data_IF_382517008691
#
_entry.id   IF_382517008691
#
_cell.length_a   1.000
_cell.length_b   1.000
_cell.length_c   1.000
_cell.angle_alpha   90.00
_cell.angle_beta   90.00
_cell.angle_gamma   90.00
#
_symmetry.space_group_name_H-M   'P 1'
#
loop_
_entity.id
_entity.type
_entity.pdbx_description
1 polymer ?
#
# COMPACT_ATOMS: atom_id res chain seq x y z
N UNK A 1 -9.12 -33.56 39.06
CA UNK A 1 -7.58 -33.55 38.13
C UNK A 1 -8.34 -33.97 37.05
N UNK A 2 -9.54 -33.97 36.43
CA UNK A 2 -10.21 -34.02 35.12
C UNK A 2 -10.04 -32.61 34.44
N UNK A 3 -10.33 -31.45 35.01
CA UNK A 3 -9.99 -30.28 34.13
C UNK A 3 -8.65 -30.24 32.84
N UNK A 4 -7.88 -30.46 33.66
CA UNK A 4 -6.55 -30.11 32.68
C UNK A 4 -6.15 -30.86 31.84
N UNK A 5 -6.75 -32.27 32.00
CA UNK A 5 -6.49 -33.59 30.61
C UNK A 5 -7.67 -33.21 29.29
N UNK A 6 -8.73 -32.46 29.96
CA UNK A 6 -9.22 -31.96 28.32
C UNK A 6 -9.14 -31.07 27.98
N UNK A 7 -8.33 -29.74 28.67
CA UNK A 7 -7.82 -28.88 28.50
C UNK A 7 -6.82 -28.81 27.53
N UNK A 8 -5.48 -29.69 28.06
CA UNK A 8 -4.76 -29.94 27.10
C UNK A 8 -5.18 -31.13 26.16
N UNK A 9 -6.13 -32.23 25.85
CA UNK A 9 -6.53 -32.88 24.60
C UNK A 9 -7.08 -31.64 23.64
N UNK A 10 -7.82 -30.81 24.38
CA UNK A 10 -7.99 -29.68 23.28
C UNK A 10 -7.53 -28.96 22.29
N UNK A 11 -6.73 -28.39 23.42
CA UNK A 11 -4.76 -27.88 22.64
C UNK A 11 -4.45 -28.98 21.56
N UNK A 12 -4.40 -29.78 22.10
CA UNK A 12 -3.40 -30.64 20.72
C UNK A 12 -4.16 -30.80 19.82
N UNK A 13 -5.72 -30.92 19.75
CA UNK A 13 -6.73 -31.23 18.43
C UNK A 13 -6.59 -29.90 17.77
N UNK A 14 -6.45 -29.07 18.88
CA UNK A 14 -6.72 -27.50 17.69
C UNK A 14 -5.23 -26.83 16.98
N UNK A 15 -4.13 -27.55 17.68
CA UNK A 15 -2.95 -27.32 16.61
C UNK A 15 -2.57 -28.12 15.90
N UNK A 16 -3.10 -29.36 15.72
CA UNK A 16 -3.32 -29.90 14.21
C UNK A 16 -3.89 -29.80 13.86
N UNK A 17 -5.24 -29.37 13.45
CA UNK A 17 -6.39 -28.83 12.81
C UNK A 17 -5.67 -27.39 12.57
N UNK A 18 -4.89 -26.58 13.14
CA UNK A 18 -4.23 -25.24 12.69
C UNK A 18 -3.04 -25.79 11.75
N UNK A 19 -2.59 -26.67 12.22
CA UNK A 19 -1.38 -27.28 10.87
C UNK A 19 -1.77 -27.93 9.78
N UNK A 20 -2.93 -28.60 9.84
CA UNK A 20 -3.70 -29.31 8.71
C UNK A 20 -4.17 -27.98 8.08
N UNK A 21 -4.59 -26.78 8.75
CA UNK A 21 -5.21 -26.15 7.74
C UNK A 21 -3.99 -25.07 7.03
N UNK A 22 -3.18 -24.72 8.08
CA UNK A 22 -2.06 -24.01 7.44
C UNK A 22 -1.66 -24.91 5.89
N UNK A 23 -1.43 -26.28 6.25
CA UNK A 23 -0.29 -26.98 4.93
C UNK A 23 -1.26 -27.26 3.63
N UNK A 24 -3.05 -26.84 4.15
CA UNK A 24 -3.92 -27.42 3.15
C UNK A 24 -3.98 -25.90 2.28
N UNK A 25 -3.81 -25.01 2.87
CA UNK A 25 -3.75 -23.34 2.36
C UNK A 25 -2.57 -22.74 2.04
N UNK A 26 -1.49 -23.57 2.36
CA UNK A 26 -0.51 -23.03 1.34
C UNK A 26 0.12 -24.23 0.29
N UNK A 27 -0.36 -25.61 0.51
CA UNK A 27 -0.58 -26.15 -0.74
C UNK A 27 -2.13 -25.66 -1.74
N UNK A 28 -2.73 -25.26 -1.71
CA UNK A 28 -3.85 -24.45 -1.92
C UNK A 28 -2.99 -23.23 -2.87
N UNK A 29 -2.16 -22.17 -2.17
CA UNK A 29 -1.51 -20.69 -2.64
C UNK A 29 -0.40 -21.58 -3.82
N UNK A 30 0.00 -22.70 -2.98
CA UNK A 30 1.32 -23.25 -4.85
C UNK A 30 0.67 -23.38 -5.72
N UNK A 31 -0.67 -24.41 -5.35
CA UNK A 31 -1.42 -24.55 -7.07
C UNK A 31 -1.89 -23.22 -7.29
N UNK A 32 -2.32 -22.78 -6.59
CA UNK A 32 -2.72 -21.04 -7.07
C UNK A 32 -1.67 -20.34 -8.14
N UNK A 33 -0.49 -20.75 -7.32
CA UNK A 33 0.57 -19.69 -8.10
C UNK A 33 1.02 -20.12 -8.74
N UNK A 34 0.91 -21.86 -9.42
CA UNK A 34 0.87 -22.19 -10.94
C UNK A 34 0.29 -22.44 -11.61
N UNK A 35 -0.24 -22.35 -11.31
CA UNK A 35 -2.20 -22.00 -12.11
C UNK A 35 -2.80 -20.51 -12.41
N UNK A 36 -1.96 -19.43 -11.77
CA UNK A 36 -2.14 -17.91 -12.22
C UNK A 36 -2.28 -17.48 -13.81
N UNK A 37 -1.84 -18.50 -14.34
CA UNK A 37 -1.41 -17.93 -16.11
C UNK A 37 -2.85 -18.74 -16.76
N UNK A 38 -3.10 -19.65 -15.84
CA UNK A 38 -4.60 -20.75 -16.74
C UNK A 38 -5.29 -19.47 -16.28
N UNK A 39 -5.51 -19.32 -14.99
CA UNK A 39 -6.53 -18.30 -14.80
C UNK A 39 -6.88 -16.77 -15.28
N UNK A 40 -5.72 -16.52 -15.54
CA UNK A 40 -5.70 -15.01 -16.29
C UNK A 40 -5.90 -15.07 -17.89
N UNK A 41 -5.70 -16.30 -18.16
CA UNK A 41 -5.96 -16.69 -19.74
C UNK A 41 -7.48 -16.48 -19.96
N UNK A 42 -8.04 -17.51 -19.03
CA UNK A 42 -9.61 -17.84 -18.67
C UNK A 42 -10.43 -16.67 -18.50
N UNK A 43 -9.99 -15.96 -17.23
CA UNK A 43 -10.97 -14.56 -16.97
C UNK A 43 -10.99 -13.50 -18.40
N UNK A 44 -9.34 -13.12 -19.26
CA UNK A 44 -9.61 -12.67 -20.14
C UNK A 44 -10.32 -12.69 -21.44
N UNK A 45 -10.68 -14.59 -21.90
CA UNK A 45 -11.26 -14.72 -22.41
C UNK A 45 -12.91 -14.27 -22.51
N UNK A 46 -13.68 -14.05 -20.69
CA UNK A 46 -14.81 -13.56 -20.74
C UNK A 46 -14.92 -12.18 -21.07
N UNK A 47 -13.70 -11.80 -21.30
CA UNK A 47 -14.20 -10.10 -21.72
C UNK A 47 -13.93 -9.73 -23.19
N UNK A 48 -14.63 -9.05 -24.16
CA UNK A 48 -14.62 -8.49 -24.90
C UNK A 48 -12.93 -7.68 -25.31
N UNK A 49 -12.76 -8.07 -26.84
CA UNK A 49 -11.31 -7.74 -26.78
C UNK A 49 -11.07 -5.94 -26.57
N UNK A 50 -11.96 -5.32 -26.71
CA UNK A 50 -12.10 -3.72 -26.49
C UNK A 50 -11.38 -3.51 -25.27
N UNK A 51 -11.69 -4.56 -23.93
CA UNK A 51 -11.83 -4.74 -22.43
C UNK A 51 -10.29 -5.65 -22.29
N UNK A 52 -9.73 -6.26 -22.44
CA UNK A 52 -8.41 -6.74 -22.34
C UNK A 52 -7.47 -6.06 -22.25
N UNK A 53 -7.47 -4.92 -23.05
CA UNK A 53 -5.78 -3.98 -22.70
C UNK A 53 -6.56 -3.47 -21.58
N UNK A 54 -7.41 -2.73 -20.86
CA UNK A 54 -7.98 -2.23 -19.79
C UNK A 54 -7.84 -3.00 -18.46
N UNK A 55 -8.21 -4.54 -18.63
CA UNK A 55 -8.34 -5.73 -17.50
C UNK A 55 -6.92 -5.49 -17.23
N UNK A 56 -5.91 -5.76 -17.86
CA UNK A 56 -4.41 -5.84 -18.19
C UNK A 56 -3.89 -4.62 -17.45
N UNK A 57 -4.17 -3.64 -17.78
CA UNK A 57 -3.73 -2.53 -16.91
C UNK A 57 -4.15 -2.57 -15.50
N UNK A 58 -5.54 -2.50 -15.35
CA UNK A 58 -6.09 -2.67 -13.90
C UNK A 58 -5.59 -3.80 -13.41
N UNK A 59 -4.99 -4.78 -13.49
CA UNK A 59 -4.35 -5.91 -12.62
C UNK A 59 -2.80 -5.68 -12.26
N UNK A 60 -2.22 -4.91 -14.04
CA UNK A 60 -0.53 -4.41 -13.35
C UNK A 60 -0.76 -3.93 -12.07
N UNK A 61 -1.24 -2.76 -12.25
CA UNK A 61 -1.88 -2.17 -11.21
C UNK A 61 -1.96 -2.36 -9.56
N UNK A 62 -3.05 -3.17 -9.78
CA UNK A 62 -3.06 -4.10 -8.37
C UNK A 62 -2.43 -4.78 -7.89
N UNK A 63 -1.63 -5.20 -8.69
CA UNK A 63 -0.36 -6.03 -8.58
C UNK A 63 0.52 -5.54 -7.79
N UNK A 64 1.35 -4.18 -8.58
CA UNK A 64 1.62 -3.25 -7.77
C UNK A 64 1.54 -2.85 -6.10
N UNK A 65 -0.07 -2.19 -6.38
CA UNK A 65 -0.58 -1.81 -5.12
C UNK A 65 -0.43 -2.70 -3.94
N UNK A 66 -0.62 -4.17 -4.43
CA UNK A 66 -0.61 -4.96 -3.53
C UNK A 66 0.67 -5.08 -3.15
N UNK A 67 1.89 -5.21 -3.85
CA UNK A 67 2.99 -5.21 -3.60
C UNK A 67 3.74 -4.04 -3.06
N UNK A 68 3.50 -2.90 -3.11
CA UNK A 68 3.54 -1.75 -2.55
C UNK A 68 3.62 -1.88 -1.08
N UNK A 69 2.26 -1.77 -0.80
CA UNK A 69 1.55 -2.46 0.61
C UNK A 69 2.56 -3.42 1.19
N UNK A 70 2.82 -4.75 0.66
CA UNK A 70 3.32 -5.65 1.35
C UNK A 70 4.72 -5.36 1.54
N UNK A 71 5.72 -4.76 1.09
CA UNK A 71 7.00 -4.31 0.77
C UNK A 71 7.13 -3.05 2.19
N UNK A 72 6.03 -1.72 1.70
CA UNK A 72 6.33 -1.16 2.81
C UNK A 72 5.75 -1.20 4.25
N UNK A 73 4.93 -2.42 4.50
CA UNK A 73 4.59 -3.02 5.45
C UNK A 73 5.93 -4.15 6.41
N UNK A 74 6.42 -4.71 5.75
CA UNK A 74 7.03 -5.74 6.12
C UNK A 74 8.56 -4.69 6.80
N UNK A 75 8.65 -3.70 5.64
CA UNK A 75 9.90 -2.53 6.47
C UNK A 75 9.29 -1.59 7.53
N UNK A 76 7.99 -1.52 8.04
CA UNK A 76 7.25 -1.05 8.68
C UNK A 76 7.68 -1.95 10.11
N UNK A 77 6.89 -3.04 10.22
CA UNK A 77 7.39 -4.25 10.90
C UNK A 77 8.67 -4.04 11.57
N UNK A 78 9.82 -4.45 10.94
CA UNK A 78 11.28 -4.32 10.93
C UNK A 78 11.65 -2.94 11.54
N UNK A 79 11.29 -1.94 11.12
CA UNK A 79 11.63 -0.64 11.52
C UNK A 79 10.92 -0.53 12.98
N UNK A 80 9.86 -0.85 13.17
CA UNK A 80 8.57 -0.87 14.49
C UNK A 80 9.41 -1.91 15.35
N UNK A 81 9.69 -2.96 15.05
CA UNK A 81 10.50 -4.20 15.88
C UNK A 81 11.41 -3.42 16.29
N UNK A 82 12.82 -2.89 15.83
CA UNK A 82 14.21 -2.46 15.86
C UNK A 82 14.07 -1.57 17.05
N UNK A 83 13.33 -0.45 16.99
CA UNK A 83 13.13 0.85 17.68
C UNK A 83 12.75 0.43 19.38
N UNK A 84 11.28 -0.44 18.61
CA UNK A 84 10.72 -0.71 20.61
C UNK A 84 11.94 -1.77 21.25
N UNK A 85 12.53 -2.72 20.23
CA UNK A 85 13.85 -3.02 21.03
C UNK A 85 14.20 -2.57 21.67
N UNK A 86 15.37 -1.43 20.96
CA UNK A 86 16.18 -0.59 21.31
C UNK A 86 15.35 0.02 22.23
N UNK A 87 14.76 0.64 22.68
CA UNK A 87 13.33 1.41 24.01
C UNK A 87 13.51 0.33 25.05
N UNK A 88 12.89 -0.79 24.71
CA UNK A 88 13.23 -1.84 25.83
C UNK A 88 14.25 -2.37 26.54
N UNK A 89 15.32 -2.36 25.45
CA UNK A 89 16.46 -2.47 26.15
C UNK A 89 17.73 -1.43 26.95
N UNK A 90 17.15 -0.82 26.44
CA UNK A 90 17.54 1.05 27.26
C UNK A 90 17.27 0.55 28.57
N UNK A 91 15.49 0.87 28.85
CA UNK A 91 14.90 0.92 30.25
C UNK A 91 15.00 -1.07 31.00
N UNK A 92 16.03 -1.66 30.34
CA UNK A 92 15.77 -3.06 30.64
C UNK A 92 15.19 -3.91 31.58
N UNK A 93 14.03 -4.00 30.61
CA UNK A 93 12.16 -3.98 30.67
C UNK A 93 12.65 -5.83 30.27
N UNK A 94 12.32 -6.47 31.13
CA UNK A 94 12.21 -8.29 31.01
C UNK A 94 11.15 -8.67 29.95
N UNK A 95 11.78 -9.60 29.18
CA UNK A 95 11.08 -9.63 28.44
C UNK A 95 11.16 -8.70 26.79
N UNK A 96 12.32 -7.82 27.05
CA UNK A 96 12.50 -6.71 25.85
C UNK A 96 12.47 -7.50 23.82
N UNK A 97 13.17 -8.34 24.03
CA UNK A 97 13.02 -9.41 22.85
C UNK A 97 11.57 -9.49 22.62
N UNK A 98 10.67 -10.31 23.38
CA UNK A 98 9.64 -10.94 23.43
C UNK A 98 8.65 -9.41 22.90
N UNK A 99 8.42 -8.86 23.83
CA UNK A 99 7.55 -7.36 23.53
C UNK A 99 7.86 -6.88 22.44
N UNK A 100 9.23 -6.27 21.88
CA UNK A 100 9.45 -5.66 20.52
C UNK A 100 9.19 -6.76 20.10
N UNK A 101 9.14 -7.90 19.31
CA UNK A 101 8.83 -8.44 18.23
C UNK A 101 6.78 -8.78 17.94
N UNK A 102 6.74 -8.79 19.35
CA UNK A 102 4.46 -8.69 19.65
C UNK A 102 4.41 -6.54 19.11
N UNK A 103 5.04 -5.55 19.51
CA UNK A 103 5.06 -4.53 18.71
C UNK A 103 5.62 -4.14 17.45
N UNK A 104 6.22 -5.57 17.05
CA UNK A 104 6.51 -5.31 15.07
C UNK A 104 4.94 -5.91 14.88
N UNK A 105 5.33 -7.30 15.45
CA UNK A 105 3.91 -8.04 14.72
C UNK A 105 2.26 -6.76 14.97
N UNK A 106 2.23 -6.43 15.64
CA UNK A 106 1.09 -5.86 15.68
C UNK A 106 0.70 -4.62 14.54
N UNK A 107 1.61 -4.36 14.27
CA UNK A 107 1.47 -3.41 12.83
C UNK A 107 1.05 -4.44 11.92
N UNK A 108 0.60 -5.50 11.34
CA UNK A 108 -0.45 -5.86 10.49
C UNK A 108 -1.55 -5.83 10.84
N UNK A 109 -1.90 -4.95 12.47
CA UNK A 109 -3.41 -4.89 12.90
C UNK A 109 -3.43 -3.23 12.59
N UNK A 110 -3.97 -2.80 11.77
CA UNK A 110 -4.29 -1.10 11.33
C UNK A 110 -5.42 -0.88 12.68
N UNK A 111 -4.30 0.33 13.21
CA UNK A 111 -4.97 1.08 14.51
C UNK A 111 -4.85 0.13 15.93
N UNK A 112 -5.56 -1.09 15.77
CA UNK A 112 -5.67 -1.10 17.02
C UNK A 112 -4.28 -2.09 17.68
N UNK A 113 -3.87 -2.55 16.95
CA UNK A 113 -2.46 -3.38 17.16
C UNK A 113 -1.16 -2.30 17.74
N UNK A 114 -0.90 -1.91 17.06
CA UNK A 114 0.09 -0.47 17.79
C UNK A 114 -0.52 -0.23 18.96
N UNK A 115 -1.50 0.34 19.12
CA UNK A 115 -2.58 0.83 20.48
C UNK A 115 -2.00 -0.79 21.69
N UNK A 116 -2.60 -1.97 21.36
CA UNK A 116 -2.82 -2.69 22.25
C UNK A 116 -1.42 -3.15 22.86
N UNK A 117 -0.55 -3.03 21.90
CA UNK A 117 1.26 -3.83 21.94
C UNK A 117 2.06 -3.00 22.61
N UNK A 118 1.69 -1.34 22.85
CA UNK A 118 2.14 -0.47 23.10
C UNK A 118 1.83 -0.47 25.17
N UNK A 119 0.40 -0.78 25.33
CA UNK A 119 -0.15 -1.40 26.68
C UNK A 119 -0.24 -2.40 27.23
N UNK A 120 0.53 -3.58 26.48
CA UNK A 120 0.98 -4.66 27.03
C UNK A 120 2.24 -4.60 27.33
N UNK A 121 3.12 -3.23 27.48
CA UNK A 121 4.65 -3.55 27.40
C UNK A 121 4.47 -2.33 28.69
N UNK A 122 3.30 -1.57 28.31
CA UNK A 122 3.08 -0.69 29.64
C UNK A 122 2.82 -1.05 30.77
N UNK A 123 1.70 -2.17 31.04
CA UNK A 123 1.55 -3.42 32.03
C UNK A 123 2.41 -4.10 32.40
N UNK A 124 3.43 -4.69 31.52
CA UNK A 124 4.51 -5.12 31.98
C UNK A 124 5.74 -4.10 32.28
N UNK A 125 5.88 -3.20 31.71
CA UNK A 125 6.78 -2.26 32.50
C UNK A 125 5.97 -1.65 34.10
N UNK A 126 4.96 -1.47 34.60
CA UNK A 126 4.15 -1.17 35.37
C UNK A 126 4.81 -2.14 36.80
N UNK A 127 4.66 -3.50 36.59
CA UNK A 127 4.56 -4.79 37.22
C UNK A 127 6.39 -5.08 37.54
N UNK A 128 6.83 -4.63 36.76
CA UNK A 128 8.82 -4.72 36.90
C UNK A 128 9.71 -3.90 37.20
N UNK A 129 9.23 -2.78 36.72
CA UNK A 129 10.31 -1.47 37.32
C UNK A 129 8.89 -0.43 37.69
N UNK A 130 10.10 0.89 38.12
CA UNK A 130 9.40 1.92 38.59
C UNK A 130 8.28 2.53 37.79
N UNK A 131 7.31 3.14 38.54
CA UNK A 131 6.50 3.46 37.71
C UNK A 131 6.35 5.04 36.53
N UNK A 132 7.63 5.54 36.90
CA UNK A 132 7.72 6.79 35.83
C UNK A 132 8.92 6.12 34.66
N UNK A 133 9.54 4.55 34.86
CA UNK A 133 9.88 4.04 33.47
C UNK A 133 8.82 3.75 32.91
N UNK A 134 7.68 3.01 33.65
CA UNK A 134 6.39 2.37 32.52
C UNK A 134 6.22 3.53 31.90
N UNK A 135 5.89 5.21 32.49
CA UNK A 135 5.80 6.04 32.00
C UNK A 135 6.22 6.56 30.61
N UNK A 136 7.67 6.21 30.56
CA UNK A 136 8.83 6.39 29.23
C UNK A 136 8.54 5.19 28.15
N UNK A 137 8.15 3.97 29.15
CA UNK A 137 7.84 3.07 27.99
C UNK A 137 6.47 3.99 27.36
N UNK A 138 5.30 4.11 27.92
CA UNK A 138 4.34 4.00 27.12
C UNK A 138 3.97 5.88 26.37
N UNK A 139 5.09 6.49 26.49
CA UNK A 139 4.90 7.80 25.82
C UNK A 139 5.81 7.68 24.37
N UNK A 140 6.79 6.91 24.74
CA UNK A 140 8.11 6.71 23.64
C UNK A 140 7.26 5.59 23.02
N UNK A 141 6.74 4.25 23.40
CA UNK A 141 6.33 3.84 22.55
C UNK A 141 5.04 3.92 21.76
N UNK A 142 4.22 4.78 22.15
CA UNK A 142 3.32 5.53 21.52
C UNK A 142 3.75 6.37 20.35
N UNK A 143 5.30 6.78 20.65
CA UNK A 143 5.81 7.78 19.78
C UNK A 143 6.66 7.04 18.51
N UNK A 144 6.97 5.99 18.87
CA UNK A 144 7.64 4.93 17.88
C UNK A 144 6.83 4.40 16.66
N UNK A 145 5.79 4.05 16.94
CA UNK A 145 4.20 3.06 17.01
C UNK A 145 3.85 3.95 15.79
N UNK A 146 3.51 5.27 16.44
CA UNK A 146 3.02 6.24 15.43
C UNK A 146 4.08 7.40 14.45
N UNK A 147 5.18 7.31 14.81
CA UNK A 147 6.05 7.64 13.85
C UNK A 147 6.21 6.68 12.08
N UNK A 148 6.21 5.03 13.15
CA UNK A 148 6.33 3.67 11.93
C UNK A 148 5.15 3.87 11.20
N UNK A 149 3.65 3.95 11.86
CA UNK A 149 2.38 3.93 11.23
C UNK A 149 2.62 5.02 9.81
N UNK A 150 3.01 6.38 10.47
CA UNK A 150 2.88 7.57 9.88
C UNK A 150 3.93 7.06 8.16
N UNK A 151 5.24 6.61 8.20
CA UNK A 151 6.24 6.11 7.42
C UNK A 151 5.49 4.95 6.58
N UNK A 152 4.78 4.07 7.14
CA UNK A 152 4.52 3.17 6.24
C UNK A 152 3.33 3.93 5.21
N UNK A 153 2.34 4.38 5.68
CA UNK A 153 1.22 5.05 5.11
C UNK A 153 2.18 6.47 3.78
N UNK A 154 3.00 6.99 4.14
CA UNK A 154 4.11 7.82 3.56
C UNK A 154 4.84 7.08 2.38
N UNK A 155 5.43 5.73 3.08
CA UNK A 155 5.80 4.87 1.79
C UNK A 155 5.17 4.26 0.91
N UNK A 156 3.32 3.85 1.69
CA UNK A 156 2.76 3.79 0.70
C UNK A 156 2.26 4.82 -0.09
N UNK A 157 2.36 5.74 -0.03
CA UNK A 157 1.70 7.16 -0.62
C UNK A 157 2.38 7.71 -1.91
N UNK A 158 4.02 7.24 -1.68
CA UNK A 158 4.98 7.55 -2.72
C UNK A 158 4.61 6.75 -4.05
N UNK A 159 4.23 5.72 -4.21
CA UNK A 159 3.97 4.56 -5.11
C UNK A 159 2.67 4.99 -5.55
N UNK A 160 1.71 5.81 -5.68
CA UNK A 160 0.71 6.85 -6.46
C UNK A 160 -0.76 6.47 -5.83
N UNK A 161 -1.09 5.78 -4.96
CA UNK A 161 -2.64 5.29 -4.73
C UNK A 161 -3.26 5.63 -3.33
N UNK A 162 -3.69 6.68 -3.81
CA UNK A 162 -4.14 7.74 -1.65
C UNK A 162 -5.64 6.53 -1.64
N UNK A 163 -5.20 5.42 -1.18
CA UNK A 163 -6.50 4.92 -0.45
C UNK A 163 -7.08 6.00 0.37
N UNK A 164 -8.17 5.63 0.38
CA UNK A 164 -9.45 6.01 1.05
C UNK A 164 -9.19 5.45 2.68
N UNK A 165 -8.87 6.17 3.73
CA UNK A 165 -8.89 5.67 4.91
C UNK A 165 -10.34 5.22 5.38
N UNK A 166 -11.06 5.90 4.85
CA UNK A 166 -12.28 5.25 5.11
C UNK A 166 -12.98 3.90 4.55
N UNK A 167 -12.68 3.51 3.31
CA UNK A 167 -12.69 2.20 2.93
C UNK A 167 -12.12 0.99 3.63
N UNK A 168 -10.98 1.42 4.08
CA UNK A 168 -9.88 0.46 4.77
C UNK A 168 -11.08 0.32 6.73
N UNK A 169 -11.18 1.44 6.63
CA UNK A 169 -11.99 0.96 8.39
C UNK A 169 -13.58 0.18 8.21
N UNK A 170 -14.08 0.08 7.03
CA UNK A 170 -15.56 -0.39 6.19
C UNK A 170 -14.72 -1.74 6.29
N UNK A 171 -13.72 -2.00 5.17
CA UNK A 171 -13.24 -3.14 5.06
C UNK A 171 -12.45 -4.09 6.73
N UNK A 172 -11.73 -3.33 7.34
CA UNK A 172 -11.66 -4.06 8.46
C UNK A 172 -13.04 -4.97 8.88
N UNK A 173 -13.84 -3.77 9.30
CA UNK A 173 -15.19 -4.28 10.28
C UNK A 173 -16.01 -5.31 9.26
N UNK A 174 -16.35 -5.27 8.17
CA UNK A 174 -16.50 -6.07 7.53
C UNK A 174 -16.06 -7.55 7.35
N UNK A 175 -14.92 -7.72 7.48
CA UNK A 175 -13.73 -9.01 7.14
C UNK A 175 -13.94 -9.57 8.79
N UNK A 176 -13.85 -8.42 9.67
CA UNK A 176 -13.89 -8.77 11.30
C UNK A 176 -14.89 -10.14 11.23
N UNK A 177 -15.80 -9.62 10.71
CA UNK A 177 -17.23 -10.59 10.82
C UNK A 177 -17.47 -11.73 9.52
N UNK A 178 -16.61 -11.87 8.84
CA UNK A 178 -16.46 -12.94 7.88
C UNK A 178 -15.51 -13.65 8.00
N UNK A 179 -14.49 -13.19 9.05
CA UNK A 179 -13.45 -14.35 8.96
C UNK A 179 -12.47 -14.52 10.36
N UNK A 180 -13.39 -13.16 11.31
CA UNK A 180 -12.43 -12.91 12.62
C UNK A 180 -11.05 -11.83 12.21
N UNK A 181 -9.97 -12.25 13.08
CA UNK A 181 -8.86 -11.75 13.46
C UNK A 181 -7.97 -12.10 12.26
N UNK A 182 -8.39 -13.27 11.62
CA UNK A 182 -6.90 -13.71 10.34
C UNK A 182 -7.42 -12.76 9.04
N UNK A 183 -8.99 -12.53 8.60
CA UNK A 183 -9.61 -12.14 8.08
C UNK A 183 -9.32 -10.20 7.88
N UNK A 184 -8.94 -10.08 8.91
CA UNK A 184 -8.58 -8.26 8.75
C UNK A 184 -7.51 -8.10 8.93
N UNK A 185 -6.26 -9.09 8.91
CA UNK A 185 -5.27 -8.37 8.40
C UNK A 185 -4.94 -7.95 6.60
N UNK A 186 -5.99 -8.90 6.30
CA UNK A 186 -5.86 -8.59 4.60
C UNK A 186 -6.50 -7.23 4.26
N UNK A 187 -7.47 -6.58 5.31
CA UNK A 187 -8.62 -5.81 5.17
C UNK A 187 -7.86 -4.53 4.09
N UNK A 188 -7.06 -4.07 4.77
CA UNK A 188 -5.96 -2.53 3.79
C UNK A 188 -5.53 -3.48 2.43
N UNK A 189 -4.99 -4.75 2.37
CA UNK A 189 -4.79 -5.41 0.48
C UNK A 189 -6.23 -5.55 -0.25
N UNK A 190 -6.74 -5.58 0.69
CA UNK A 190 -8.06 -5.40 -0.01
C UNK A 190 -8.92 -3.96 -0.45
N UNK A 191 -8.78 -3.68 0.36
CA UNK A 191 -9.12 -1.75 0.43
C UNK A 191 -8.39 -1.54 -0.94
N UNK A 192 -7.44 -1.52 -0.92
CA UNK A 192 -6.52 -0.97 -1.86
C UNK A 192 -6.75 -1.67 -3.49
N UNK A 193 -6.78 -2.85 -3.81
CA UNK A 193 -7.42 -3.53 -4.60
C UNK A 193 -8.75 -3.20 -5.01
N UNK A 194 -10.06 -2.99 -4.25
CA UNK A 194 -11.29 -2.46 -4.29
C UNK A 194 -10.83 -1.27 -4.90
N UNK A 195 -10.10 -0.18 -4.18
CA UNK A 195 -10.03 0.87 -4.66
C UNK A 195 -9.12 1.25 -6.50
N UNK A 196 -8.24 0.94 -6.49
CA UNK A 196 -7.37 0.19 -8.11
C UNK A 196 -9.17 -0.58 -8.74
N UNK A 197 -9.44 -1.26 -8.73
CA UNK A 197 -10.83 -1.50 -9.33
C UNK A 197 -11.86 -0.31 -9.78
N UNK A 198 -12.22 -0.28 -8.70
CA UNK A 198 -12.97 1.11 -8.67
C UNK A 198 -12.80 2.29 -9.46
N UNK A 199 -11.49 2.58 -9.32
CA UNK A 199 -10.68 3.90 -9.86
C UNK A 199 -10.78 3.01 -11.50
N UNK A 200 -10.59 2.10 -11.74
CA UNK A 200 -10.73 2.03 -13.21
C UNK A 200 -11.65 1.42 -13.52
N UNK A 201 -12.61 0.84 -13.17
CA UNK A 201 -13.99 1.08 -13.43
C UNK A 201 -14.53 2.53 -13.97
N UNK A 202 -14.56 3.50 -12.92
CA UNK A 202 -14.58 4.76 -13.09
C UNK A 202 -13.96 5.74 -14.24
N UNK A 203 -12.66 5.05 -14.58
CA UNK A 203 -11.91 5.89 -15.53
C UNK A 203 -12.39 5.56 -16.66
N UNK A 204 -13.68 5.07 -16.59
CA UNK A 204 -15.06 5.59 -17.62
C UNK A 204 -15.18 6.98 -18.04
N UNK A 205 -14.91 8.18 -16.84
CA UNK A 205 -15.01 9.72 -17.22
C UNK A 205 -13.57 10.28 -16.25
N UNK A 206 -12.50 10.26 -15.80
CA UNK A 206 -11.86 10.74 -15.25
C UNK A 206 -10.31 10.66 -15.36
N UNK A 207 -10.19 11.91 -16.13
CA UNK A 207 -8.94 12.12 -16.32
C UNK A 207 -7.95 12.09 -15.67
N UNK A 208 -7.12 11.11 -17.16
CA UNK A 208 -5.42 12.01 -16.79
C UNK A 208 -5.66 13.23 -16.63
N UNK A 209 -4.83 13.79 -15.72
CA UNK A 209 -4.19 14.48 -15.40
C UNK A 209 -3.09 15.24 -16.32
N UNK A 210 -3.21 15.72 -17.61
CA UNK A 210 -1.72 16.46 -18.43
C UNK A 210 -2.87 16.91 -19.34
N UNK A 211 -3.39 18.24 -19.07
CA UNK A 211 -4.12 18.96 -19.80
C UNK A 211 -4.59 20.71 -19.40
N UNK A 212 -4.85 20.59 -18.29
CA UNK A 212 -4.86 21.81 -17.54
C UNK A 212 -2.94 22.63 -17.34
N UNK A 213 -2.33 21.60 -17.16
CA UNK A 213 -0.43 22.32 -17.15
C UNK A 213 -0.64 22.35 -18.42
N UNK A 214 -0.61 21.86 -19.50
CA UNK A 214 -0.30 22.20 -20.76
C UNK A 214 -1.24 23.70 -21.28
N UNK A 215 -2.44 23.77 -20.91
CA UNK A 215 -2.65 25.12 -21.00
C UNK A 215 -2.31 26.12 -20.28
N UNK A 216 -1.94 25.65 -19.24
CA UNK A 216 -1.27 26.99 -18.26
C UNK A 216 0.26 27.31 -18.64
N UNK A 217 0.74 26.15 -19.00
CA UNK A 217 1.94 26.06 -19.78
C UNK A 217 2.29 27.34 -21.11
N UNK A 218 1.25 26.76 -22.11
CA UNK A 218 0.66 28.09 -23.05
C UNK A 218 0.64 29.45 -23.03
N UNK A 219 -0.81 29.48 -21.78
CA UNK A 219 -0.54 30.96 -21.45
C UNK A 219 0.46 31.18 -20.84
N UNK A 220 1.19 30.59 -20.15
CA UNK A 220 2.38 31.28 -19.26
C UNK A 220 3.27 31.77 -20.99
N UNK A 221 3.75 30.80 -21.20
CA UNK A 221 4.23 31.05 -22.75
C UNK A 221 3.81 32.09 -23.69
N UNK A 222 2.77 32.37 -23.94
CA UNK A 222 2.40 33.46 -24.46
C UNK A 222 2.36 34.36 -24.12
N UNK A 223 2.36 35.07 -22.76
CA UNK A 223 2.55 36.15 -22.07
C UNK A 223 4.00 36.34 -21.69
N UNK A 224 4.84 35.57 -21.66
CA UNK A 224 6.51 35.55 -22.06
C UNK A 224 6.42 36.22 -23.46
N UNK A 225 5.88 35.42 -24.27
CA UNK A 225 6.18 35.92 -25.47
C UNK A 225 5.94 37.75 -25.85
N UNK A 226 4.24 37.72 -25.36
CA UNK A 226 3.80 39.29 -25.26
C UNK A 226 4.40 40.02 -24.43
N UNK A 227 5.54 39.67 -24.05
CA UNK A 227 6.59 40.42 -22.66
C UNK A 227 7.79 40.82 -23.95
N UNK A 228 8.20 40.34 -25.11
CA UNK A 228 9.47 40.44 -25.52
C UNK A 228 9.67 41.69 -26.61
N UNK A 229 10.81 42.42 -26.78
CA UNK A 229 10.57 43.73 -27.03
C UNK A 229 10.63 43.15 -28.46
N UNK A 230 10.23 44.17 -29.56
CA UNK A 230 9.35 44.37 -31.03
C UNK A 230 10.37 43.42 -31.49
N UNK A 231 11.89 43.51 -31.59
CA UNK A 231 13.01 43.12 -32.27
C UNK A 231 12.99 41.64 -32.48
N UNK A 232 13.06 40.93 -31.13
CA UNK A 232 12.52 39.47 -30.95
C UNK A 232 11.23 39.00 -31.38
N UNK A 233 10.40 39.84 -31.10
CA UNK A 233 9.61 38.55 -32.24
C UNK A 233 9.35 38.45 -33.65
N UNK A 234 9.89 39.21 -34.66
CA UNK A 234 10.24 39.15 -35.54
C UNK A 234 10.94 37.79 -36.08
N UNK A 235 11.98 37.90 -35.22
CA UNK A 235 12.71 36.56 -35.66
C UNK A 235 12.34 35.37 -35.05
N UNK A 236 11.06 34.98 -34.32
CA UNK A 236 10.60 34.07 -33.90
C UNK A 236 9.69 33.99 -34.67
N UNK A 237 8.95 34.99 -35.84
CA UNK A 237 7.81 34.80 -36.64
C UNK A 237 8.57 34.30 -38.42
N UNK A 238 9.61 34.69 -38.04
CA UNK A 238 10.93 34.50 -39.65
C UNK A 238 11.27 32.75 -39.24
N UNK A 239 11.32 32.55 -37.58
CA UNK A 239 11.14 31.21 -37.38
C UNK A 239 10.77 29.74 -37.91
N UNK A 240 9.36 30.22 -37.44
CA UNK A 240 8.02 29.83 -37.82
C UNK A 240 7.67 29.43 -39.18
N UNK A 241 7.58 30.73 -39.66
CA UNK A 241 7.39 30.53 -41.28
C UNK A 241 8.59 29.89 -42.27
N UNK A 242 9.39 30.01 -41.61
CA UNK A 242 10.63 28.74 -41.93
C UNK A 242 10.63 27.27 -41.74
N UNK A 243 10.21 27.36 -40.52
CA UNK A 243 9.98 25.53 -40.24
C UNK A 243 8.50 25.15 -41.33
N UNK A 244 7.68 26.13 -41.58
CA UNK A 244 6.13 25.76 -42.05
C UNK A 244 7.07 25.30 -43.53
N UNK A 245 7.48 26.25 -44.27
CA UNK A 245 8.45 26.03 -45.13
C UNK A 245 9.06 24.76 -45.77
N UNK A 246 9.84 24.24 -44.33
CA UNK A 246 10.86 23.02 -44.31
C UNK A 246 9.61 21.98 -44.46
N UNK A 247 8.48 22.14 -43.90
CA UNK A 247 7.38 20.71 -43.54
C UNK A 247 6.54 21.04 -44.77
N UNK A 248 6.43 21.94 -46.02
CA UNK A 248 6.05 21.66 -47.29
C UNK A 248 6.67 20.96 -47.77
N UNK A 249 8.01 21.58 -48.01
CA UNK A 249 8.91 20.67 -48.73
C UNK A 249 8.96 18.84 -49.02
N UNK A 250 9.20 18.59 -47.04
CA UNK A 250 9.23 17.53 -46.82
C UNK A 250 8.04 16.44 -47.06
N UNK A 251 6.56 17.46 -46.96
CA UNK A 251 5.71 16.46 -47.51
C UNK A 251 5.48 16.51 -49.13
N UNK A 252 6.09 17.23 -50.19
CA UNK A 252 6.02 17.48 -51.18
C UNK A 252 7.31 15.93 -51.69
N UNK A 253 8.49 16.37 -50.71
CA UNK A 253 9.30 14.93 -51.07
C UNK A 253 8.69 13.34 -50.85
N UNK A 254 7.70 13.20 -49.91
CA UNK A 254 7.03 12.24 -49.49
C UNK A 254 6.36 11.80 -50.51
N UNK A 255 5.20 12.83 -50.90
CA UNK A 255 4.04 12.62 -51.72
C UNK A 255 4.18 12.23 -53.25
N UNK A 256 5.74 12.13 -53.54
CA UNK A 256 5.90 11.77 -54.81
C UNK A 256 6.93 10.69 -55.17
N UNK A 257 7.27 9.41 -54.42
CA UNK A 257 6.70 8.28 -53.98
C UNK A 257 5.84 7.66 -54.02
#
# INVERSE_FOLDING_TARGET
VTGVGISLLGLSSSLVSFLLFAFAALSLAYYWLIEVAHFERLWLSFLPITARQQARTIWRNAESAVGAYIRSTVIAVAVAALLLLALFRVVQLPFATTLALIGGFSQFIPRLGPVTSVLIAFAVALATLPPWVALIVLVIGLGIQYATHVFAERAMQADALKVNAFLQVLLLLALAELGGFWAMIFAPSLAALIQVLYAGMLTTTTTVQPQQSVIDLLCERLERIKGLPEAERVDLVSSMRRSDDLLTEVRTVLGNN
#
